data_IF_887432206012
#
_entry.id   IF_887432206012
#
_cell.length_a   1.000
_cell.length_b   1.000
_cell.length_c   1.000
_cell.angle_alpha   90.00
_cell.angle_beta   90.00
_cell.angle_gamma   90.00
#
_symmetry.space_group_name_H-M   'P 1'
#
loop_
_entity.id
_entity.type
_entity.pdbx_description
1 polymer ?
#
# COMPACT_ATOMS: atom_id res chain seq x y z
N UNK A 1 -3.12 -20.72 10.52
CA UNK A 1 -2.92 -19.75 11.40
C UNK A 1 -3.92 -18.83 12.03
N UNK A 2 -4.06 -18.40 13.35
CA UNK A 2 -4.80 -17.88 13.87
C UNK A 2 -4.87 -16.25 12.98
N UNK A 3 -6.28 -15.62 12.57
CA UNK A 3 -5.92 -14.63 12.16
C UNK A 3 -5.66 -13.53 13.38
N UNK A 4 -4.73 -12.47 12.39
CA UNK A 4 -4.49 -11.46 14.09
C UNK A 4 -5.51 -10.58 13.74
N UNK A 5 -5.75 -9.67 15.04
CA UNK A 5 -6.56 -8.54 14.67
C UNK A 5 -5.56 -7.63 15.20
N UNK A 6 -6.01 -6.55 14.99
CA UNK A 6 -6.05 -5.12 14.79
C UNK A 6 -6.95 -3.95 15.00
N UNK A 7 -7.08 -3.13 15.94
CA UNK A 7 -7.83 -2.22 16.46
C UNK A 7 -7.68 -1.22 15.14
N UNK A 8 -8.79 -0.32 15.18
CA UNK A 8 -8.50 1.34 13.97
C UNK A 8 -7.24 2.27 14.85
N UNK A 9 -7.40 2.42 16.27
CA UNK A 9 -6.33 2.88 16.70
C UNK A 9 -4.79 2.37 16.66
N UNK A 10 -4.51 1.08 16.12
CA UNK A 10 -3.38 0.39 16.21
C UNK A 10 -2.86 0.64 14.90
N UNK A 11 -3.71 0.74 13.96
CA UNK A 11 -3.61 0.29 12.43
C UNK A 11 -3.20 2.00 12.24
N UNK A 12 -3.90 3.25 13.11
CA UNK A 12 -3.68 4.49 12.77
C UNK A 12 -2.26 4.80 13.34
N UNK A 13 -1.73 4.14 14.29
CA UNK A 13 -0.35 4.18 15.00
C UNK A 13 0.86 3.74 14.42
N UNK A 14 0.28 2.59 13.28
CA UNK A 14 1.31 1.89 12.21
C UNK A 14 1.47 2.72 11.24
N UNK A 15 0.59 3.28 11.05
CA UNK A 15 0.48 4.51 9.68
C UNK A 15 1.35 5.64 9.76
N UNK A 16 1.02 6.26 11.23
CA UNK A 16 2.11 7.00 11.53
C UNK A 16 3.46 6.99 11.91
N UNK A 17 3.40 5.98 12.78
CA UNK A 17 4.78 5.43 12.91
C UNK A 17 6.01 5.46 11.27
N UNK A 18 5.28 4.40 10.52
CA UNK A 18 5.25 4.79 8.79
C UNK A 18 6.14 5.56 8.20
N UNK A 19 5.03 7.01 8.35
CA UNK A 19 5.01 7.61 7.88
C UNK A 19 6.14 8.54 8.52
N UNK A 20 6.56 8.75 10.08
CA UNK A 20 7.71 9.47 10.04
C UNK A 20 8.96 8.63 10.17
N UNK A 21 8.90 7.44 9.85
CA UNK A 21 10.12 6.69 9.47
C UNK A 21 10.56 7.41 8.08
N UNK A 22 10.12 7.57 7.02
CA UNK A 22 10.22 8.14 5.58
C UNK A 22 9.40 9.26 4.87
N UNK A 23 9.72 10.59 6.14
CA UNK A 23 8.79 11.61 5.69
C UNK A 23 9.52 12.29 4.96
N UNK A 24 10.68 12.47 4.07
CA UNK A 24 11.36 13.34 2.92
C UNK A 24 10.85 12.04 1.90
N UNK A 25 10.95 10.93 1.66
CA UNK A 25 10.48 10.18 0.30
C UNK A 25 9.24 10.09 0.11
N UNK A 26 8.19 10.51 1.29
CA UNK A 26 6.91 10.36 1.17
C UNK A 26 6.26 12.33 0.49
N UNK A 27 7.08 13.38 0.95
CA UNK A 27 6.64 14.68 1.06
C UNK A 27 7.15 14.83 -0.57
N UNK A 28 8.63 14.40 -1.48
CA UNK A 28 8.46 14.17 -2.46
C UNK A 28 7.98 13.50 -3.26
N UNK A 29 7.10 11.98 -2.91
CA UNK A 29 6.63 11.56 -3.64
C UNK A 29 5.28 12.66 -3.48
N UNK A 30 4.73 13.36 -2.55
CA UNK A 30 3.96 13.89 -2.89
C UNK A 30 3.54 14.96 -3.61
N UNK A 31 4.66 15.86 -3.29
CA UNK A 31 5.03 16.86 -4.80
C UNK A 31 5.30 17.17 -5.83
N UNK A 32 5.99 15.41 -5.80
CA UNK A 32 6.43 14.86 -7.23
C UNK A 32 5.26 14.47 -8.03
N UNK A 33 4.27 14.21 -7.82
CA UNK A 33 2.97 13.61 -8.05
C UNK A 33 2.32 14.38 -8.60
N UNK A 34 2.10 15.60 -7.51
CA UNK A 34 1.22 16.46 -7.51
C UNK A 34 1.37 17.66 -8.46
N UNK A 35 3.03 17.80 -8.79
CA UNK A 35 3.05 18.50 -9.75
C UNK A 35 2.83 17.86 -11.30
N UNK A 36 3.72 16.70 -11.04
CA UNK A 36 3.33 16.26 -12.50
C UNK A 36 1.96 16.13 -13.29
N UNK A 37 0.95 15.77 -12.86
CA UNK A 37 -0.61 15.32 -12.80
C UNK A 37 -1.16 16.99 -13.12
N UNK A 38 -0.14 18.31 -12.07
CA UNK A 38 -1.04 19.18 -12.52
C UNK A 38 -0.77 20.01 -13.68
N UNK A 39 0.67 19.66 -14.62
CA UNK A 39 1.30 19.65 -15.08
C UNK A 39 0.41 19.54 -16.42
N UNK A 40 0.08 18.15 -16.67
CA UNK A 40 -0.57 17.52 -18.01
C UNK A 40 -1.85 18.20 -17.53
N UNK A 41 -2.47 17.86 -16.49
CA UNK A 41 -3.79 18.59 -16.75
C UNK A 41 -3.84 20.18 -17.07
N UNK A 42 -2.57 20.88 -16.67
CA UNK A 42 -2.84 22.61 -17.21
C UNK A 42 -2.46 22.73 -18.56
N UNK A 43 -1.49 21.38 -19.38
CA UNK A 43 -0.97 21.32 -20.44
C UNK A 43 -1.48 20.97 -21.28
N UNK A 44 -2.50 20.01 -21.12
CA UNK A 44 -3.29 18.73 -22.26
C UNK A 44 -5.14 18.99 -21.58
N UNK A 45 -5.24 19.36 -20.63
CA UNK A 45 -6.90 19.34 -20.27
C UNK A 45 -7.26 17.77 -20.39
N UNK A 46 -8.16 17.96 -20.66
CA UNK A 46 -9.00 16.63 -20.53
C UNK A 46 -8.73 15.32 -21.86
N UNK A 47 -7.51 15.89 -23.02
CA UNK A 47 -7.28 15.08 -23.76
C UNK A 47 -6.31 14.08 -23.38
N UNK A 48 -6.76 12.76 -23.13
CA UNK A 48 -5.66 11.23 -23.13
C UNK A 48 -4.42 11.43 -24.12
N UNK A 49 -3.32 11.84 -23.15
CA UNK A 49 -1.89 11.65 -24.20
C UNK A 49 -1.04 10.59 -23.68
N UNK A 50 0.09 10.19 -24.60
CA UNK A 50 0.90 9.52 -24.56
C UNK A 50 1.80 9.72 -23.35
N UNK A 51 1.80 11.07 -22.80
CA UNK A 51 2.57 12.29 -21.86
C UNK A 51 1.93 11.53 -20.37
N UNK A 52 0.87 11.70 -20.31
CA UNK A 52 -0.09 11.30 -19.41
C UNK A 52 0.22 9.24 -19.11
N UNK A 53 0.24 8.91 -20.14
CA UNK A 53 0.30 7.36 -19.96
C UNK A 53 1.98 7.47 -19.29
N UNK A 54 2.92 8.22 -19.55
CA UNK A 54 4.11 8.44 -18.71
C UNK A 54 4.23 8.57 -17.85
N UNK A 55 3.30 9.73 -16.96
CA UNK A 55 3.54 10.01 -15.83
C UNK A 55 2.62 8.86 -15.09
N UNK A 56 1.57 8.21 -15.66
CA UNK A 56 1.14 7.22 -14.97
C UNK A 56 2.12 5.96 -14.64
N UNK A 57 2.74 5.44 -15.47
CA UNK A 57 3.96 4.60 -15.72
C UNK A 57 5.12 4.90 -14.49
N UNK A 58 5.51 6.17 -14.38
CA UNK A 58 6.06 6.80 -13.39
C UNK A 58 5.90 6.80 -12.07
N UNK A 59 4.77 7.37 -12.17
CA UNK A 59 4.05 6.97 -10.93
C UNK A 59 3.79 5.66 -10.32
N UNK A 60 3.52 4.89 -10.53
CA UNK A 60 2.86 3.53 -10.77
C UNK A 60 4.62 2.91 -10.33
N UNK A 61 5.68 3.36 -10.86
CA UNK A 61 6.98 2.87 -10.44
C UNK A 61 7.36 4.06 -8.68
N UNK A 62 7.30 4.65 -8.69
CA UNK A 62 7.28 5.77 -7.75
C UNK A 62 6.89 4.65 -6.54
N UNK A 63 5.23 4.96 -6.65
CA UNK A 63 4.31 3.82 -5.39
C UNK A 63 5.18 2.78 -5.40
N UNK A 64 5.99 1.65 -5.93
CA UNK A 64 6.70 0.48 -5.67
C UNK A 64 7.89 1.03 -5.23
N UNK A 65 8.51 1.70 -5.51
CA UNK A 65 9.74 2.29 -4.63
C UNK A 65 9.44 2.76 -3.54
N UNK A 66 8.73 3.36 -2.95
CA UNK A 66 8.13 3.65 -1.94
C UNK A 66 7.57 2.58 -0.84
N UNK A 67 6.82 1.87 -1.68
CA UNK A 67 6.09 0.34 -0.85
C UNK A 67 7.69 0.12 -0.37
N UNK A 68 8.58 -0.82 -1.19
CA UNK A 68 9.64 -1.26 -1.43
C UNK A 68 10.53 -0.31 0.18
N UNK A 69 10.71 1.43 -0.15
CA UNK A 69 11.72 1.72 0.48
C UNK A 69 10.73 1.63 2.15
N UNK A 70 9.72 1.86 2.58
CA UNK A 70 8.86 1.32 3.83
C UNK A 70 9.07 0.05 4.24
N UNK A 71 9.03 -1.18 3.38
CA UNK A 71 9.21 -2.54 3.80
C UNK A 71 10.60 -2.63 4.24
N UNK A 72 11.28 -2.18 3.66
CA UNK A 72 12.71 -1.98 4.00
C UNK A 72 13.52 -1.70 5.62
N UNK A 73 12.80 -0.27 5.63
CA UNK A 73 12.42 0.59 6.90
C UNK A 73 12.21 -0.09 8.11
N UNK A 74 11.30 -0.82 7.73
CA UNK A 74 10.45 -1.50 8.45
C UNK A 74 10.87 -3.19 8.98
N UNK A 75 11.95 -3.07 8.59
CA UNK A 75 12.48 -4.52 8.59
C UNK A 75 11.85 -5.61 8.19
N UNK A 76 10.88 -5.76 7.02
CA UNK A 76 9.90 -6.63 6.50
C UNK A 76 10.72 -7.84 5.46
N UNK A 77 12.03 -7.37 4.82
CA UNK A 77 12.69 -8.45 4.08
C UNK A 77 13.89 -9.11 4.89
N UNK A 78 13.64 -9.42 6.24
CA UNK A 78 14.25 -9.92 6.99
C UNK A 78 15.13 -11.46 6.27
N UNK A 79 14.09 -12.11 5.69
CA UNK A 79 14.63 -13.40 5.32
C UNK A 79 14.90 -13.00 3.37
N UNK A 80 15.04 -11.97 2.99
CA UNK A 80 15.66 -11.19 1.97
C UNK A 80 14.03 -10.95 1.03
N UNK A 81 14.07 -10.34 0.21
CA UNK A 81 12.81 -9.50 -1.01
C UNK A 81 13.51 -10.54 -1.74
N UNK A 82 12.30 -11.61 -2.16
CA UNK A 82 11.78 -12.53 -3.73
C UNK A 82 11.04 -11.89 -3.98
N UNK A 83 9.99 -11.22 -4.49
CA UNK A 83 9.38 -10.19 -5.32
C UNK A 83 9.95 -8.98 -6.03
N UNK A 84 9.88 -8.61 -7.28
CA UNK A 84 10.75 -7.67 -8.04
C UNK A 84 9.28 -6.54 -8.48
N UNK A 85 9.48 -5.60 -9.55
CA UNK A 85 8.94 -4.83 -10.06
C UNK A 85 7.39 -5.22 -10.71
N UNK A 86 7.66 -6.11 -11.11
CA UNK A 86 6.72 -7.44 -12.29
C UNK A 86 5.51 -7.40 -11.51
N UNK A 87 6.14 -8.43 -10.51
CA UNK A 87 4.97 -9.25 -9.70
C UNK A 87 4.23 -8.00 -8.78
N UNK A 88 5.02 -6.83 -8.28
CA UNK A 88 3.83 -5.68 -7.65
C UNK A 88 3.07 -5.30 -8.53
N UNK A 89 4.16 -5.06 -9.81
CA UNK A 89 2.59 -4.84 -10.79
C UNK A 89 1.46 -5.53 -11.44
N UNK A 90 1.54 -6.64 -11.82
CA UNK A 90 0.45 -7.63 -11.94
C UNK A 90 -0.48 -7.62 -10.62
N UNK A 91 0.13 -7.43 -9.58
CA UNK A 91 -0.92 -7.95 -8.29
C UNK A 91 -1.47 -6.21 -8.32
N UNK A 92 -0.97 -4.99 -8.45
CA UNK A 92 -1.39 -3.70 -8.58
C UNK A 92 -2.76 -3.69 -10.04
N UNK A 93 -2.43 -4.41 -11.26
CA UNK A 93 -3.47 -4.18 -11.89
C UNK A 93 -4.63 -4.83 -11.79
N UNK A 94 -4.41 -6.00 -11.35
CA UNK A 94 -5.20 -7.07 -10.93
C UNK A 94 -6.31 -6.79 -9.83
N UNK A 95 -5.61 -6.55 -8.68
CA UNK A 95 -6.30 -5.86 -7.48
C UNK A 95 -7.40 -4.37 -8.03
N UNK A 96 -6.41 -3.53 -8.88
CA UNK A 96 -6.86 -2.47 -9.32
C UNK A 96 -8.15 -2.20 -10.38
N UNK A 97 -7.61 -3.18 -11.10
CA UNK A 97 -9.13 -3.60 -12.19
C UNK A 97 -10.39 -4.06 -11.37
N UNK A 98 -10.08 -4.93 -10.44
CA UNK A 98 -11.41 -5.05 -9.16
C UNK A 98 -12.03 -4.35 -8.96
N UNK A 99 -11.36 -3.75 -7.85
CA UNK A 99 -11.29 -2.59 -7.06
C UNK A 99 -12.20 -1.18 -7.92
N UNK A 100 -11.58 -1.25 -8.75
CA UNK A 100 -12.60 -0.25 -10.32
C UNK A 100 -13.99 -0.68 -10.37
N UNK A 101 -13.92 -1.85 -10.69
CA UNK A 101 -15.28 -2.37 -11.39
C UNK A 101 -16.15 -3.11 -9.94
N UNK A 102 -15.49 -3.01 -8.87
CA UNK A 102 -16.17 -3.21 -7.90
C UNK A 102 -17.06 -1.89 -7.48
N UNK A 103 -16.03 -0.82 -7.39
CA UNK A 103 -16.72 0.68 -7.33
C UNK A 103 -17.86 1.09 -8.21
N UNK A 104 -17.75 0.67 -9.69
CA UNK A 104 -18.51 1.15 -10.32
C UNK A 104 -20.03 0.26 -10.51
N UNK A 105 -19.62 -0.64 -10.02
CA UNK A 105 -20.86 -1.83 -9.81
C UNK A 105 -21.70 -1.07 -8.23
N UNK A 106 -21.28 -1.39 -7.69
CA UNK A 106 -21.32 -0.35 -6.02
C UNK A 106 -20.24 -0.34 -4.81
N UNK A 107 -20.41 1.14 -5.07
CA UNK A 107 -19.51 1.78 -4.30
C UNK A 107 -18.74 0.59 -2.63
N UNK A 108 -19.74 0.09 -1.94
CA UNK A 108 -19.38 -0.61 -1.12
C UNK A 108 -18.47 -2.07 -1.33
N UNK A 109 -18.78 -2.46 -2.46
CA UNK A 109 -17.51 -3.82 -2.95
C UNK A 109 -16.44 -3.46 -3.15
N UNK A 110 -16.49 -2.38 -4.07
CA UNK A 110 -14.61 -1.60 -4.27
C UNK A 110 -14.58 -1.43 -3.02
N UNK A 111 -14.93 -1.14 -1.84
CA UNK A 111 -14.17 -0.18 -0.62
C UNK A 111 -13.66 -1.96 0.04
N UNK A 112 -14.78 -2.38 0.47
CA UNK A 112 -14.31 -4.11 0.40
C UNK A 112 -13.18 -4.77 0.15
N UNK A 113 -13.16 -4.41 -1.13
CA UNK A 113 -11.95 -5.59 -1.68
C UNK A 113 -10.45 -4.56 -1.71
N UNK A 114 -10.54 -3.25 -1.69
CA UNK A 114 -9.42 -2.23 -1.61
C UNK A 114 -8.95 -3.02 -0.11
N UNK A 115 -9.57 -2.45 1.40
CA UNK A 115 -9.49 -3.06 2.33
C UNK A 115 -8.87 -4.31 2.63
N UNK A 116 -9.23 -5.39 1.83
CA UNK A 116 -9.20 -6.64 2.46
C UNK A 116 -7.13 -6.92 1.63
N UNK A 117 -7.36 -6.55 0.26
CA UNK A 117 -6.19 -6.56 -0.69
C UNK A 117 -5.19 -5.65 -0.67
N UNK A 118 -5.66 -4.11 0.22
CA UNK A 118 -4.26 -3.42 0.43
C UNK A 118 -3.03 -4.39 0.77
N UNK A 119 -2.71 -5.32 1.71
CA UNK A 119 -1.63 -6.12 2.32
C UNK A 119 -0.72 -6.95 1.12
N UNK A 120 -1.69 -7.30 -0.13
CA UNK A 120 -1.32 -8.18 -0.64
C UNK A 120 -0.16 -8.22 -1.73
N UNK A 121 -0.57 -6.80 -2.10
CA UNK A 121 1.18 -5.99 -2.63
C UNK A 121 2.51 -6.01 -1.96
N UNK A 122 2.13 -6.24 -0.99
CA UNK A 122 3.45 -6.35 0.18
C UNK A 122 3.67 -7.42 0.05
N UNK A 123 2.62 -8.55 0.42
CA UNK A 123 3.12 -10.01 0.49
C UNK A 123 3.60 -10.63 -0.83
N UNK A 124 3.03 -10.51 -2.08
CA UNK A 124 4.29 -10.30 -3.46
C UNK A 124 5.64 -10.33 -3.92
N UNK A 125 5.78 -8.92 -2.51
CA UNK A 125 7.44 -8.59 -2.86
C UNK A 125 8.21 -9.59 -1.62
N UNK A 126 7.28 -9.74 -0.85
CA UNK A 126 8.03 -10.58 0.20
C UNK A 126 8.15 -12.41 -0.19
N UNK A 127 6.93 -12.81 -0.68
CA UNK A 127 7.09 -14.64 -1.09
C UNK A 127 6.94 -14.83 -2.34
N UNK A 128 6.97 -13.85 -3.44
CA UNK A 128 7.07 -13.68 -4.88
C UNK A 128 6.28 -15.13 -5.20
N UNK A 129 5.54 -15.44 -4.84
CA UNK A 129 4.17 -16.10 -5.11
C UNK A 129 3.21 -16.04 -6.10
N UNK A 130 2.09 -16.41 -6.29
CA UNK A 130 1.03 -16.26 -7.41
C UNK A 130 0.52 -14.87 -7.04
N UNK A 131 -0.38 -14.35 -8.00
CA UNK A 131 -1.45 -12.86 -7.48
C UNK A 131 -2.47 -14.05 -7.05
N UNK A 132 -3.07 -14.57 -7.13
CA UNK A 132 -4.26 -15.40 -6.78
C UNK A 132 -4.19 -15.76 -4.76
N UNK A 133 -2.60 -16.15 -4.98
CA UNK A 133 -2.16 -16.35 -3.54
C UNK A 133 -1.77 -15.45 -2.41
N UNK A 134 -1.21 -14.85 -2.84
CA UNK A 134 -1.29 -13.26 -2.22
C UNK A 134 -2.60 -12.66 -2.08
N UNK A 135 -3.05 -12.63 -2.89
CA UNK A 135 -4.94 -11.54 -2.91
C UNK A 135 -5.49 -13.04 -1.88
N UNK A 136 -5.67 -14.22 -1.70
CA UNK A 136 -6.24 -14.85 -0.94
C UNK A 136 -5.88 -14.70 0.29
N UNK A 137 -4.34 -15.18 0.47
CA UNK A 137 -4.14 -14.74 1.86
C UNK A 137 -4.42 -13.38 2.99
N UNK A 138 -4.14 -12.30 1.96
CA UNK A 138 -4.78 -10.92 2.18
C UNK A 138 -5.73 -11.29 2.62
N UNK A 139 -6.95 -11.45 1.73
CA UNK A 139 -8.59 -11.75 2.41
C UNK A 139 -8.61 -12.42 3.50
N UNK A 140 -8.09 -13.49 3.75
CA UNK A 140 -8.20 -14.57 4.92
C UNK A 140 -7.43 -13.54 6.37
N UNK A 141 -6.59 -13.35 6.48
CA UNK A 141 -5.70 -12.43 6.93
C UNK A 141 -6.29 -11.11 7.80
N UNK A 142 -7.53 -10.58 6.82
CA UNK A 142 -7.85 -8.79 7.16
C UNK A 142 -8.86 -9.52 7.39
N UNK A 143 -10.11 -10.23 7.71
CA UNK A 143 -10.89 -10.82 7.75
C UNK A 143 -11.42 -10.79 9.44
N UNK A 144 -10.95 -10.62 10.18
CA UNK A 144 -10.44 -10.16 11.77
C UNK A 144 -10.82 -8.61 11.87
N UNK A 145 -10.05 -8.06 11.05
CA UNK A 145 -9.95 -7.03 11.64
C UNK A 145 -10.55 -5.80 10.09
N UNK A 146 -11.60 -6.20 9.34
CA UNK A 146 -12.32 -5.37 8.59
C UNK A 146 -12.99 -4.38 8.87
N UNK A 147 -14.15 -4.31 9.84
CA UNK A 147 -14.72 -2.81 10.61
C UNK A 147 -13.66 -1.92 11.00
N UNK A 148 -12.02 -2.38 11.42
CA UNK A 148 -11.14 -1.56 12.05
C UNK A 148 -10.50 -0.62 10.18
N UNK A 149 -10.36 -1.50 9.75
CA UNK A 149 -9.72 -1.12 7.99
C UNK A 149 -11.01 -0.42 7.21
N UNK A 150 -11.73 -0.84 6.89
CA UNK A 150 -12.80 0.46 6.49
C UNK A 150 -12.86 1.51 6.54
N UNK A 151 -12.80 2.58 7.82
CA UNK A 151 -12.48 3.91 8.06
C UNK A 151 -11.26 4.11 7.12
N UNK A 152 -9.84 3.48 6.90
CA UNK A 152 -9.02 4.15 6.93
C UNK A 152 -8.89 4.06 4.79
N UNK A 153 -9.80 2.54 4.73
CA UNK A 153 -9.96 2.57 3.16
C UNK A 153 -10.73 3.31 2.46
N UNK A 154 -11.78 4.50 3.27
CA UNK A 154 -12.76 5.11 3.08
C UNK A 154 -11.73 6.43 2.97
N UNK A 155 -11.41 6.85 4.20
CA UNK A 155 -9.93 7.97 4.02
C UNK A 155 -8.83 7.96 2.82
N UNK A 156 -8.26 6.67 2.30
CA UNK A 156 -7.88 6.66 0.94
C UNK A 156 -8.19 7.05 -0.33
N UNK A 157 -9.42 6.22 -0.44
CA UNK A 157 -10.73 6.57 -1.65
C UNK A 157 -10.99 7.74 -1.35
N UNK A 158 -11.39 8.28 -0.60
CA UNK A 158 -12.55 10.23 -0.37
C UNK A 158 -11.35 10.52 -1.10
N UNK A 159 -10.27 11.12 -0.87
CA UNK A 159 -9.59 11.67 -1.26
C UNK A 159 -9.28 11.76 -3.18
N UNK A 160 -9.23 10.47 -2.97
CA UNK A 160 -9.02 10.33 -4.89
C UNK A 160 -10.37 10.64 -5.41
N UNK A 161 -11.57 10.13 -5.26
CA UNK A 161 -13.25 10.26 -5.32
C UNK A 161 -13.35 11.71 -5.19
N UNK A 162 -12.92 12.46 -4.28
CA UNK A 162 -13.25 13.76 -4.02
C UNK A 162 -12.48 14.86 -5.29
N UNK A 163 -11.17 14.40 -6.14
CA UNK A 163 -10.51 15.22 -7.36
C UNK A 163 -11.06 14.76 -8.66
N UNK A 164 -11.80 13.28 -8.30
CA UNK A 164 -12.50 13.13 -9.88
C UNK A 164 -13.57 13.41 -9.74
N UNK A 165 -14.55 13.43 -8.82
CA UNK A 165 -15.95 14.55 -8.70
C UNK A 165 -15.73 15.71 -9.34
N UNK A 166 -14.68 16.23 -8.82
CA UNK A 166 -14.20 18.03 -9.23
C UNK A 166 -14.02 18.08 -10.54
N UNK A 167 -13.03 17.24 -11.09
CA UNK A 167 -13.11 17.00 -12.50
C UNK A 167 -14.54 17.11 -13.42
N UNK A 168 -15.40 15.81 -13.29
CA UNK A 168 -16.41 16.11 -13.74
C UNK A 168 -17.62 16.84 -13.95
N UNK A 169 -17.09 18.34 -12.93
CA UNK A 169 -18.43 19.50 -12.95
C UNK A 169 -17.91 20.39 -14.00
N UNK A 170 -19.28 20.73 -14.08
CA UNK A 170 -19.08 21.59 -16.13
C UNK A 170 -17.95 22.52 -15.99
N UNK A 171 -16.98 22.87 -16.58
CA UNK A 171 -16.06 23.97 -16.86
C UNK A 171 -17.11 25.27 -16.51
N UNK A 172 -18.25 25.74 -16.57
CA UNK A 172 -19.12 26.62 -16.78
C UNK A 172 -19.59 26.84 -15.53
N UNK A 173 -19.26 25.73 -14.69
CA UNK A 173 -19.70 26.24 -13.02
C UNK A 173 -18.28 26.48 -12.21
N UNK A 174 -16.76 25.78 -12.56
CA UNK A 174 -15.84 26.21 -12.19
C UNK A 174 -14.55 27.22 -12.76
N UNK A 175 -15.27 28.07 -13.91
CA UNK A 175 -14.31 29.03 -15.01
C UNK A 175 -13.01 28.01 -15.40
N UNK A 176 -11.98 28.69 -15.67
CA UNK A 176 -10.91 28.32 -15.71
C UNK A 176 -10.31 27.85 -14.32
N UNK A 177 -10.52 26.73 -13.90
CA UNK A 177 -10.07 26.78 -12.27
C UNK A 177 -8.28 26.97 -12.32
N UNK A 178 -8.06 27.76 -11.31
CA UNK A 178 -7.25 28.74 -11.10
C UNK A 178 -6.15 27.46 -10.71
N UNK A 179 -4.68 27.53 -11.52
CA UNK A 179 -3.56 26.59 -11.07
C UNK A 179 -3.46 25.91 -9.90
N UNK A 180 -3.35 27.14 -8.57
CA UNK A 180 -3.36 27.11 -7.46
C UNK A 180 -4.70 25.64 -7.07
N UNK A 181 -5.64 26.01 -7.78
CA UNK A 181 -6.39 24.59 -7.07
C UNK A 181 -6.33 23.45 -7.85
N UNK A 182 -6.40 23.29 -9.33
CA UNK A 182 -5.46 22.11 -9.44
C UNK A 182 -4.30 21.45 -8.75
N UNK A 183 -3.38 22.14 -8.72
CA UNK A 183 -2.41 22.02 -7.57
C UNK A 183 -2.86 21.30 -6.44
N UNK A 184 -3.44 22.07 -5.75
CA UNK A 184 -3.98 21.47 -3.78
C UNK A 184 -5.06 20.06 -4.85
N UNK A 185 -5.92 19.91 -5.69
CA UNK A 185 -6.40 18.81 -6.04
C UNK A 185 -5.50 17.69 -6.07
N UNK A 186 -4.46 17.87 -6.80
CA UNK A 186 -3.32 16.84 -7.07
C UNK A 186 -2.42 16.81 -5.50
N UNK A 187 -2.34 17.42 -4.82
CA UNK A 187 -1.85 17.30 -3.63
C UNK A 187 -3.02 16.16 -3.16
N UNK A 188 -4.10 16.47 -2.79
CA UNK A 188 -4.86 15.79 -2.13
C UNK A 188 -5.06 14.30 -2.53
N UNK A 189 -5.22 14.28 -4.19
CA UNK A 189 -5.04 13.00 -5.10
C UNK A 189 -3.64 12.07 -4.57
N UNK A 190 -2.41 12.73 -4.41
CA UNK A 190 -1.20 12.01 -3.93
C UNK A 190 -1.09 11.56 -2.21
N UNK A 191 -1.72 12.46 -1.66
CA UNK A 191 -1.55 12.23 -0.45
C UNK A 191 -2.72 10.76 -0.08
N UNK A 192 -3.64 11.30 -0.54
CA UNK A 192 -4.63 9.59 -0.63
C UNK A 192 -4.21 8.60 -0.97
N UNK A 193 -2.75 8.67 -2.38
CA UNK A 193 -2.01 7.80 -2.71
C UNK A 193 -1.17 7.36 -1.46
N UNK A 194 -0.10 8.18 -1.03
CA UNK A 194 0.32 7.92 -0.16
C UNK A 194 0.16 6.89 1.16
N UNK A 195 -1.44 7.54 1.77
CA UNK A 195 -1.90 6.89 2.63
C UNK A 195 -2.28 5.78 2.52
N UNK A 196 -2.75 5.31 1.06
CA UNK A 196 -2.57 3.62 0.64
C UNK A 196 -1.82 2.89 0.38
N UNK A 197 -0.68 3.53 0.42
CA UNK A 197 0.80 2.43 0.77
C UNK A 197 1.34 2.41 2.09
N UNK A 198 0.48 3.49 2.99
CA UNK A 198 1.37 2.83 4.57
C UNK A 198 0.42 2.41 4.93
N UNK A 199 -1.18 2.33 4.52
CA UNK A 199 -2.23 1.26 4.93
C UNK A 199 -1.55 0.23 4.64
N UNK A 200 -1.13 0.05 2.78
CA UNK A 200 -0.89 -1.27 2.93
C UNK A 200 0.53 -1.72 3.42
N UNK A 201 1.33 -1.09 3.82
CA UNK A 201 2.92 -2.02 4.41
C UNK A 201 2.26 -1.71 6.08
N UNK A 202 1.38 -1.02 6.64
CA UNK A 202 1.18 -0.74 8.01
C UNK A 202 0.57 -2.36 8.43
N UNK A 203 -0.85 -2.66 7.28
CA UNK A 203 -1.57 -3.92 7.43
C UNK A 203 -0.58 -5.29 7.42
N UNK A 204 0.01 -5.27 6.46
CA UNK A 204 1.12 -6.47 6.33
C UNK A 204 2.14 -6.36 7.12
N UNK A 205 2.24 -5.77 7.72
CA UNK A 205 3.36 -5.74 8.94
C UNK A 205 2.60 -6.25 10.18
N UNK A 206 1.57 -5.67 10.36
CA UNK A 206 1.01 -6.03 12.13
C UNK A 206 -0.35 -7.49 11.75
N UNK A 207 -0.59 -8.03 10.38
CA UNK A 207 -1.44 -8.99 10.16
C UNK A 207 -1.35 -10.08 9.40
N UNK A 208 -0.05 -10.11 8.82
CA UNK A 208 0.43 -10.97 7.43
C UNK A 208 1.96 -11.30 8.12
N UNK A 209 2.82 -10.86 8.54
CA UNK A 209 4.22 -11.06 9.87
C UNK A 209 4.22 -12.46 10.22
N UNK A 210 4.85 -13.61 10.04
CA UNK A 210 5.19 -14.41 11.02
C UNK A 210 5.46 -14.19 12.18
N UNK A 211 5.21 -14.34 13.36
CA UNK A 211 5.92 -14.17 14.53
C UNK A 211 7.30 -14.81 14.60
N UNK A 212 8.53 -14.04 15.15
CA UNK A 212 9.64 -14.51 15.06
C UNK A 212 9.60 -16.11 16.09
N UNK A 213 9.78 -17.30 15.72
CA UNK A 213 9.46 -18.44 16.09
C UNK A 213 9.64 -18.40 18.23
N UNK A 214 10.22 -17.64 18.87
CA UNK A 214 10.54 -17.56 20.19
C UNK A 214 9.38 -17.11 20.67
N UNK A 215 7.83 -17.27 20.06
CA UNK A 215 6.58 -17.36 20.70
C UNK A 215 6.33 -18.70 21.15
N UNK A 216 6.72 -19.80 20.22
CA UNK A 216 6.30 -21.01 20.36
C UNK A 216 7.17 -22.21 20.74
N UNK A 217 7.74 -22.04 21.98
CA UNK A 217 8.47 -22.45 22.33
C UNK A 217 8.72 -22.88 23.78
N UNK A 218 7.31 -23.96 24.35
CA UNK A 218 7.59 -24.53 25.16
C UNK A 218 8.73 -25.34 25.12
N UNK A 219 9.30 -26.04 26.76
CA UNK A 219 10.85 -27.00 26.92
C UNK A 219 10.94 -27.86 25.99
N UNK A 220 11.87 -27.82 25.86
CA UNK A 220 12.89 -29.48 25.20
C UNK A 220 13.90 -28.92 25.42
N UNK A 221 14.82 -29.43 25.81
CA UNK A 221 15.94 -28.99 26.16
C UNK A 221 17.20 -29.13 25.19
N UNK A 222 17.38 -28.34 25.61
CA UNK A 222 19.14 -27.78 24.83
C UNK A 222 20.19 -28.19 26.21
N UNK A 223 20.58 -29.29 26.02
CA UNK A 223 21.61 -29.03 27.41
C UNK A 223 22.60 -29.32 26.72
N UNK A 224 23.48 -28.59 27.04
CA UNK A 224 24.54 -28.09 26.51
C UNK A 224 26.07 -29.78 26.74
N UNK A 225 26.36 -29.87 25.86
CA UNK A 225 27.53 -30.88 25.55
C UNK A 225 29.13 -29.93 26.02
N UNK A 226 28.91 -30.11 27.68
CA UNK A 226 30.31 -29.85 27.84
C UNK A 226 30.57 -31.20 28.25
N UNK A 227 31.52 -31.87 27.16
CA UNK A 227 32.74 -32.37 27.25
C UNK A 227 33.84 -31.93 26.68
N UNK A 228 34.70 -31.77 27.72
CA UNK A 228 35.89 -31.54 27.40
C UNK A 228 36.62 -33.39 27.91
N UNK A 229 37.56 -33.75 26.92
CA UNK A 229 38.67 -35.30 26.88
C UNK A 229 39.17 -34.64 25.93
N UNK A 230 40.32 -34.51 26.30
CA UNK A 230 41.40 -34.96 25.85
C UNK A 230 42.21 -36.13 25.41
N UNK A 231 43.06 -36.53 24.67
CA UNK A 231 43.89 -37.77 24.34
C UNK A 231 44.25 -39.01 25.14
N UNK A 232 44.28 -39.99 24.70
CA UNK A 232 45.83 -40.65 23.45
C UNK A 232 45.32 -41.78 22.86
N UNK A 233 45.90 -42.21 21.70
CA UNK A 233 46.80 -43.15 21.41
C UNK A 233 47.18 -42.89 20.37
#
# INVERSE_FOLDING_TARGET
>A
MEPRTADFRTIAREILRLARLLPVPLTLYVLGAATAYSFVDWTFGDVFTWFETLVLLADGYLVYVLTFLLMAEAGLFADGKRGGFLAFLLVSIVSGMLIVLGTLALIIPGLILFARWCPAVCDVLVRNEGVTDALGRSWDATSASMIALLPHAILAMCGYTAVSLLELLPDRMLGIAPLGFVFIANVVGAMSVAWGVLLSVATYRLLMTPLPDHASGDGAGYAPANGAGQSPA
#
